data_IF_104497996363
#
_entry.id   IF_104497996363
#
_cell.length_a   1.000
_cell.length_b   1.000
_cell.length_c   1.000
_cell.angle_alpha   90.00
_cell.angle_beta   90.00
_cell.angle_gamma   90.00
#
_symmetry.space_group_name_H-M   'P 1'
#
loop_
_entity.id
_entity.type
_entity.pdbx_description
1 polymer ?
#
# COMPACT_ATOMS: atom_id res chain seq x y z
N UNK A 1 -3.22 -3.52 1.63
CA UNK A 1 -1.85 -3.17 1.84
C UNK A 1 -1.30 -4.45 2.38
N UNK A 2 -0.99 -5.38 1.52
CA UNK A 2 0.31 -5.06 1.04
C UNK A 2 0.11 -6.98 0.16
N UNK A 3 -0.95 -7.52 -0.18
CA UNK A 3 -0.85 -8.41 -0.98
C UNK A 3 0.51 -9.11 -1.36
N UNK A 4 1.11 -10.34 -1.29
CA UNK A 4 2.70 -11.01 -1.89
C UNK A 4 1.89 -10.92 -3.73
N UNK A 5 2.77 -10.91 -4.72
CA UNK A 5 2.48 -11.01 -6.09
C UNK A 5 1.89 -12.23 -6.66
N UNK A 6 1.72 -13.60 -5.57
CA UNK A 6 1.37 -14.72 -5.24
C UNK A 6 -0.16 -14.41 -5.13
N UNK A 7 -0.64 -13.41 -4.03
CA UNK A 7 -1.95 -13.04 -3.49
C UNK A 7 -2.84 -12.25 -4.61
N UNK A 8 -1.93 -10.98 -4.94
CA UNK A 8 -2.09 -10.25 -5.37
C UNK A 8 -2.92 -10.93 -7.23
N UNK A 9 -2.10 -12.38 -7.40
CA UNK A 9 -2.36 -12.55 -8.81
C UNK A 9 -3.78 -13.55 -8.45
N UNK A 10 -3.57 -14.34 -7.62
CA UNK A 10 -4.88 -15.35 -7.19
C UNK A 10 -6.41 -14.42 -7.31
N UNK A 11 -6.17 -13.12 -6.58
CA UNK A 11 -7.48 -12.48 -6.64
C UNK A 11 -7.53 -11.30 -8.22
N UNK A 12 -6.95 -11.39 -8.92
CA UNK A 12 -7.00 -10.85 -10.15
C UNK A 12 -7.56 -11.43 -11.04
N UNK A 13 -7.12 -12.82 -11.31
CA UNK A 13 -6.97 -14.50 -12.08
C UNK A 13 -8.34 -15.24 -11.72
N UNK A 14 -8.57 -15.32 -10.36
CA UNK A 14 -9.35 -16.56 -9.67
C UNK A 14 -8.44 -17.50 -9.53
N UNK A 15 -7.20 -17.28 -10.08
CA UNK A 15 -6.18 -19.22 -10.04
C UNK A 15 -5.42 -19.08 -8.77
N UNK A 16 -6.29 -20.11 -7.92
CA UNK A 16 -5.91 -19.83 -6.41
C UNK A 16 -4.15 -21.15 -6.57
N UNK A 17 -4.20 -21.38 -7.64
CA UNK A 17 -2.51 -22.33 -8.11
C UNK A 17 -1.48 -21.96 -6.85
N UNK A 18 -1.40 -20.52 -6.85
CA UNK A 18 -0.20 -19.51 -6.13
C UNK A 18 -0.67 -19.44 -5.03
N UNK A 19 -2.03 -20.18 -4.02
CA UNK A 19 -2.20 -19.70 -3.02
C UNK A 19 -1.67 -20.35 -1.91
N UNK A 20 -0.87 -21.42 -2.35
CA UNK A 20 -0.72 -23.38 -2.00
C UNK A 20 0.84 -22.53 -1.57
N UNK A 21 1.60 -21.69 -1.09
CA UNK A 21 2.76 -21.67 -0.65
C UNK A 21 2.41 -21.87 0.91
N UNK A 22 3.09 -23.26 1.83
CA UNK A 22 2.86 -22.68 3.18
C UNK A 22 3.69 -21.63 3.48
N UNK A 23 2.89 -20.29 4.53
CA UNK A 23 3.35 -19.64 4.73
C UNK A 23 3.67 -20.08 6.50
N UNK A 24 4.99 -21.11 6.77
CA UNK A 24 4.63 -20.84 7.93
C UNK A 24 5.19 -19.43 9.11
N UNK A 25 4.13 -18.82 9.19
CA UNK A 25 3.99 -17.01 10.10
C UNK A 25 5.60 -17.02 11.13
N UNK A 26 6.23 -16.71 10.91
CA UNK A 26 7.36 -16.32 11.16
C UNK A 26 6.89 -15.39 12.74
N UNK A 27 7.78 -16.50 14.05
CA UNK A 27 7.77 -15.12 15.06
C UNK A 27 8.30 -13.78 14.49
N UNK A 28 7.58 -12.86 14.32
CA UNK A 28 8.27 -11.76 14.00
C UNK A 28 8.79 -10.75 15.38
N UNK A 29 9.60 -10.64 15.22
CA UNK A 29 11.56 -10.17 16.41
C UNK A 29 11.44 -9.07 15.23
N UNK A 30 11.06 -7.52 15.51
CA UNK A 30 11.09 -6.31 15.15
C UNK A 30 12.13 -5.68 15.94
N UNK A 31 12.35 -6.43 17.28
CA UNK A 31 13.33 -5.96 18.18
C UNK A 31 12.84 -4.71 18.78
N UNK A 32 13.66 -3.65 19.49
CA UNK A 32 13.25 -3.15 20.72
C UNK A 32 13.29 -1.42 19.75
N UNK A 33 11.94 -0.66 20.20
CA UNK A 33 11.50 0.48 19.80
C UNK A 33 12.94 1.61 19.76
N UNK A 34 13.34 1.19 21.00
CA UNK A 34 14.51 2.68 21.70
C UNK A 34 16.01 2.12 20.44
N UNK A 35 15.96 1.11 20.02
CA UNK A 35 17.63 0.79 19.02
C UNK A 35 16.84 1.09 17.37
N UNK A 36 17.90 1.98 16.73
CA UNK A 36 17.49 2.16 15.35
C UNK A 36 18.07 0.60 14.44
N UNK A 37 17.83 0.69 13.76
CA UNK A 37 17.91 -0.86 12.58
C UNK A 37 19.91 -0.29 12.42
N UNK A 38 20.62 -1.48 11.77
CA UNK A 38 21.46 -1.78 11.71
C UNK A 38 22.08 -1.12 10.09
N UNK A 39 21.26 -1.78 9.24
CA UNK A 39 21.25 -1.10 7.90
C UNK A 39 19.90 -1.08 7.43
N UNK A 40 19.83 -0.97 5.96
CA UNK A 40 18.44 -0.35 5.08
C UNK A 40 18.25 -2.25 4.57
N UNK A 41 18.94 -2.94 4.71
CA UNK A 41 17.83 -4.62 4.35
C UNK A 41 17.44 -4.50 5.71
N UNK A 42 17.95 -4.74 6.74
CA UNK A 42 16.84 -4.89 7.70
C UNK A 42 15.69 -4.53 8.21
N UNK A 43 15.72 -3.53 7.79
CA UNK A 43 14.13 -2.90 7.72
C UNK A 43 13.55 -3.02 6.84
N UNK A 44 13.87 -3.43 5.57
CA UNK A 44 12.89 -3.58 4.46
C UNK A 44 12.23 -5.17 4.71
N UNK A 45 13.38 -6.14 5.05
CA UNK A 45 13.25 -7.72 5.89
C UNK A 45 12.18 -7.34 6.60
N UNK A 46 12.23 -6.45 8.12
CA UNK A 46 11.09 -6.52 8.97
C UNK A 46 9.88 -5.89 8.48
N UNK A 47 9.80 -4.78 7.68
CA UNK A 47 8.39 -4.46 6.79
C UNK A 47 8.29 -5.32 6.20
N UNK A 48 9.19 -6.31 5.30
CA UNK A 48 8.03 -7.22 4.51
C UNK A 48 7.54 -8.40 5.20
N UNK A 49 8.14 -8.72 6.25
CA UNK A 49 7.40 -9.57 7.33
C UNK A 49 6.18 -8.79 7.78
N UNK A 50 6.26 -7.68 8.48
CA UNK A 50 4.89 -7.06 8.81
C UNK A 50 3.49 -7.17 8.07
N UNK A 51 3.93 -6.49 6.93
CA UNK A 51 3.25 -6.76 5.69
C UNK A 51 2.75 -8.46 5.66
N UNK A 52 3.43 -9.01 5.68
CA UNK A 52 3.03 -10.71 5.69
C UNK A 52 1.88 -10.58 7.54
N UNK A 53 2.10 -10.76 8.08
CA UNK A 53 1.30 -10.66 9.23
C UNK A 53 0.33 -9.85 8.86
N UNK A 54 0.24 -8.49 8.74
CA UNK A 54 -1.01 -8.21 8.07
C UNK A 54 -2.02 -8.70 6.96
N UNK A 55 -1.44 -9.10 5.96
CA UNK A 55 -2.03 -10.00 4.83
C UNK A 55 -2.39 -11.27 5.04
N UNK A 56 -2.00 -12.18 6.01
CA UNK A 56 -2.67 -12.85 7.01
C UNK A 56 -3.78 -12.71 8.00
N UNK A 57 -3.51 -11.99 8.56
CA UNK A 57 -4.85 -11.58 9.54
C UNK A 57 -5.55 -10.73 8.33
N UNK A 58 -5.75 -10.33 7.53
CA UNK A 58 -6.88 -10.11 6.34
C UNK A 58 -7.40 -10.67 5.23
N UNK A 59 -6.56 -11.84 5.29
CA UNK A 59 -7.11 -12.79 4.19
C UNK A 59 -7.03 -13.93 4.17
N UNK A 60 -6.46 -14.64 5.34
CA UNK A 60 -5.98 -16.36 5.97
C UNK A 60 -7.53 -16.42 6.51
N UNK A 61 -8.63 -15.91 6.11
CA UNK A 61 -9.66 -16.71 7.05
C UNK A 61 -10.35 -17.96 5.53
N UNK A 62 -10.68 -17.16 4.38
CA UNK A 62 -11.17 -17.91 3.21
C UNK A 62 -11.04 -18.96 2.71
N UNK A 63 -9.57 -20.10 3.07
CA UNK A 63 -9.21 -21.03 2.37
C UNK A 63 -10.11 -22.24 2.85
N UNK A 64 -10.70 -22.57 4.00
CA UNK A 64 -11.42 -23.73 4.65
C UNK A 64 -13.01 -24.15 4.96
N UNK A 65 -13.55 -23.44 3.26
CA UNK A 65 -14.55 -24.22 3.14
C UNK A 65 -14.78 -25.67 2.58
N UNK A 66 -14.86 -26.57 2.98
CA UNK A 66 -15.32 -28.00 2.35
C UNK A 66 -16.33 -27.96 1.78
N UNK A 67 -16.49 -27.43 0.70
CA UNK A 67 -17.39 -27.35 -0.22
C UNK A 67 -17.12 -27.57 -1.54
N UNK A 68 -16.66 -28.48 -2.17
CA UNK A 68 -16.72 -28.85 -3.79
C UNK A 68 -17.18 -27.91 -4.50
N UNK A 69 -17.08 -27.42 -5.32
CA UNK A 69 -18.13 -26.88 -6.63
C UNK A 69 -18.53 -25.30 -6.53
N UNK A 70 -17.95 -24.69 -5.42
CA UNK A 70 -18.78 -23.55 -5.75
C UNK A 70 -17.35 -22.16 -5.81
N UNK A 71 -16.91 -21.75 -6.45
CA UNK A 71 -15.96 -20.42 -6.71
C UNK A 71 -16.62 -19.48 -6.00
N UNK A 72 -16.24 -18.94 -4.90
CA UNK A 72 -16.79 -18.02 -4.26
C UNK A 72 -16.11 -16.98 -4.74
N UNK A 73 -16.00 -16.47 -5.97
CA UNK A 73 -15.33 -14.89 -6.20
C UNK A 73 -15.72 -13.92 -5.86
N UNK A 74 -15.60 -13.73 -4.72
CA UNK A 74 -16.00 -12.09 -4.24
C UNK A 74 -14.56 -12.12 -3.16
N UNK A 75 -13.88 -10.86 -3.49
CA UNK A 75 -12.71 -10.15 -2.55
C UNK A 75 -12.96 -8.82 -2.27
N UNK A 76 -14.42 -8.84 -2.50
CA UNK A 76 -15.31 -7.49 -2.64
C UNK A 76 -15.55 -6.90 -1.40
N UNK A 77 -16.08 -7.29 -0.30
CA UNK A 77 -16.90 -6.81 0.81
C UNK A 77 -15.30 -6.89 1.94
N UNK A 78 -14.22 -6.30 2.18
CA UNK A 78 -13.38 -6.07 3.04
C UNK A 78 -14.34 -5.15 3.75
N UNK A 79 -14.89 -5.95 5.01
CA UNK A 79 -15.63 -5.95 5.91
C UNK A 79 -14.75 -4.88 7.41
N UNK A 80 -14.88 -3.74 7.20
CA UNK A 80 -14.43 -3.04 8.06
C UNK A 80 -14.14 -3.40 9.14
N UNK A 81 -14.69 -4.33 9.49
CA UNK A 81 -14.26 -4.90 11.11
C UNK A 81 -13.27 -5.87 10.60
N UNK A 82 -13.11 -6.67 9.71
CA UNK A 82 -12.51 -7.51 9.29
C UNK A 82 -10.58 -6.69 9.10
N UNK A 83 -10.60 -5.48 8.63
CA UNK A 83 -9.67 -4.59 8.31
C UNK A 83 -9.05 -3.95 9.59
N UNK A 84 -10.30 -4.05 10.61
CA UNK A 84 -9.69 -3.23 12.10
C UNK A 84 -9.46 -4.43 13.01
N UNK A 85 -9.77 -5.88 12.64
CA UNK A 85 -9.38 -7.39 12.82
C UNK A 85 -7.89 -7.81 12.98
N UNK A 86 -7.30 -7.11 11.71
CA UNK A 86 -5.79 -7.43 11.38
C UNK A 86 -5.22 -6.35 11.86
N UNK A 87 -5.71 -5.11 11.58
CA UNK A 87 -4.73 -4.07 11.74
C UNK A 87 -4.56 -3.90 13.51
N UNK A 88 -5.54 -5.19 14.85
CA UNK A 88 -4.90 -5.08 16.28
C UNK A 88 -4.07 -5.45 16.48
N UNK A 89 -3.81 -7.05 15.87
CA UNK A 89 -2.12 -7.65 16.20
C UNK A 89 -0.51 -6.76 14.80
N UNK A 90 -1.05 -6.12 14.37
CA UNK A 90 -0.12 -5.47 13.48
C UNK A 90 0.22 -3.94 14.01
N UNK A 91 -0.59 -3.18 15.14
CA UNK A 91 -0.35 -2.00 15.49
C UNK A 91 0.67 -2.34 16.00
N UNK A 92 0.95 -3.05 17.58
CA UNK A 92 2.73 -3.08 18.47
C UNK A 92 3.63 -3.35 17.24
N UNK A 93 3.46 -4.39 16.47
CA UNK A 93 4.64 -4.17 15.34
C UNK A 93 5.12 -3.48 14.60
N UNK A 94 3.95 -2.36 14.42
CA UNK A 94 4.50 -0.88 13.30
C UNK A 94 4.79 0.10 13.81
N UNK A 95 4.48 0.08 15.25
CA UNK A 95 5.10 1.15 16.06
C UNK A 95 6.77 0.86 16.49
N UNK A 96 6.19 0.16 16.91
CA UNK A 96 8.29 -0.35 17.23
C UNK A 96 8.86 -0.38 15.66
N UNK A 97 8.73 -0.82 14.77
CA UNK A 97 9.15 -1.01 13.48
C UNK A 97 9.41 0.64 12.80
N UNK A 98 7.97 1.84 13.09
CA UNK A 98 8.38 3.33 12.89
C UNK A 98 9.10 3.98 13.71
N UNK A 99 9.17 3.33 15.21
CA UNK A 99 10.39 4.07 16.03
C UNK A 99 11.90 3.85 15.44
N UNK A 100 12.34 2.87 15.65
CA UNK A 100 13.61 1.98 15.39
C UNK A 100 13.77 3.10 13.44
N UNK A 101 12.89 3.22 12.37
CA UNK A 101 13.07 3.63 11.51
C UNK A 101 13.65 5.12 11.64
N UNK A 102 12.52 5.81 12.72
CA UNK A 102 12.53 7.13 12.94
C UNK A 102 14.18 7.21 13.24
N UNK A 103 14.18 6.75 14.69
CA UNK A 103 15.99 6.55 15.41
C UNK A 103 17.42 6.29 13.94
N UNK A 104 16.95 5.30 12.99
CA UNK A 104 17.67 5.01 11.57
C UNK A 104 17.93 6.75 11.00
N UNK A 105 17.19 7.04 10.81
CA UNK A 105 17.01 8.32 9.91
C UNK A 105 17.27 9.36 10.54
N UNK A 106 16.97 9.49 11.89
CA UNK A 106 17.93 10.45 12.83
C UNK A 106 19.45 10.82 13.06
N UNK A 107 19.72 8.93 13.41
CA UNK A 107 21.41 9.33 13.65
C UNK A 107 21.86 8.89 12.20
N UNK A 108 21.78 8.70 10.67
CA UNK A 108 22.22 8.60 9.22
C UNK A 108 22.12 9.80 8.93
N UNK A 109 23.59 9.99 8.71
CA UNK A 109 23.85 11.08 7.63
C UNK A 109 23.22 10.90 6.06
N UNK A 110 21.87 11.08 6.08
CA UNK A 110 21.39 11.18 4.77
C UNK A 110 21.80 11.65 3.58
N UNK A 111 22.77 12.32 3.52
CA UNK A 111 23.05 13.45 2.60
C UNK A 111 24.67 12.60 1.87
N UNK A 112 25.17 11.10 2.50
CA UNK A 112 26.42 10.46 1.77
C UNK A 112 25.48 9.22 1.68
N UNK A 113 24.51 8.86 1.12
CA UNK A 113 24.06 7.58 0.74
C UNK A 113 24.06 7.94 -0.66
N UNK A 114 24.20 6.67 -1.16
CA UNK A 114 23.99 6.69 -2.96
C UNK A 114 22.56 7.01 -3.67
N UNK A 115 22.73 7.06 -4.67
CA UNK A 115 21.16 7.51 -5.10
C UNK A 115 19.56 6.63 -4.62
N UNK A 116 20.61 5.14 -5.66
CA UNK A 116 19.71 3.76 -4.94
C UNK A 116 19.39 3.86 -2.93
N UNK A 117 19.72 4.05 -1.96
CA UNK A 117 19.58 4.21 -0.95
C UNK A 117 18.69 5.05 -0.45
N UNK A 118 19.14 6.04 -1.71
CA UNK A 118 17.87 7.67 -0.63
C UNK A 118 16.38 6.94 -1.75
N UNK A 119 16.74 6.31 -2.78
CA UNK A 119 15.19 5.88 -2.90
C UNK A 119 14.63 5.05 -2.03
N UNK A 120 15.74 3.50 -1.35
CA UNK A 120 14.73 2.60 -0.99
C UNK A 120 14.63 3.72 0.52
N UNK A 121 15.01 4.45 1.16
CA UNK A 121 14.98 5.63 1.84
C UNK A 121 13.13 6.18 1.64
N UNK A 122 12.97 6.95 0.78
CA UNK A 122 12.11 7.32 0.63
C UNK A 122 10.59 6.78 0.31
N UNK A 123 10.80 5.67 -0.09
CA UNK A 123 9.96 4.51 -0.38
C UNK A 123 9.22 3.98 1.23
N UNK A 124 10.37 4.15 1.95
CA UNK A 124 10.29 3.55 3.39
C UNK A 124 9.54 4.30 4.55
N UNK A 125 10.03 5.51 4.06
CA UNK A 125 9.40 6.86 4.54
C UNK A 125 7.96 7.33 4.30
N UNK A 126 7.46 6.96 3.05
CA UNK A 126 6.14 7.01 2.38
C UNK A 126 5.53 5.58 2.66
N UNK A 127 5.79 4.62 2.95
CA UNK A 127 5.45 3.42 3.97
C UNK A 127 4.90 3.51 5.07
N UNK A 128 6.08 4.05 6.18
CA UNK A 128 5.67 4.85 7.65
C UNK A 128 4.40 5.87 7.59
N UNK A 129 4.38 6.89 6.67
CA UNK A 129 3.42 7.76 6.49
C UNK A 129 1.87 7.16 6.21
N UNK A 130 2.01 6.21 5.31
CA UNK A 130 0.80 5.71 5.05
C UNK A 130 0.26 4.80 6.63
N UNK A 131 0.94 3.99 6.72
CA UNK A 131 0.45 3.05 7.81
C UNK A 131 0.27 4.31 9.01
N UNK A 132 0.88 5.07 9.51
CA UNK A 132 0.48 5.90 10.76
C UNK A 132 -1.04 6.56 10.19
N UNK A 133 -1.81 6.88 9.43
CA UNK A 133 -2.50 7.54 8.90
C UNK A 133 -3.27 6.08 8.79
N UNK A 134 -3.47 4.78 8.56
CA UNK A 134 -4.22 3.69 8.47
C UNK A 134 -4.18 3.53 10.21
N UNK A 135 -3.47 4.02 10.78
CA UNK A 135 -3.55 3.13 12.25
C UNK A 135 -4.47 4.37 12.85
N UNK A 136 -4.59 5.80 12.64
CA UNK A 136 -5.86 6.64 13.10
C UNK A 136 -7.14 6.22 12.46
N UNK A 137 -7.13 5.65 11.14
CA UNK A 137 -8.60 5.68 11.31
C UNK A 137 -9.65 4.60 12.24
N UNK A 138 -10.57 5.88 12.16
CA UNK A 138 -11.94 5.16 13.15
C UNK A 138 -12.83 4.44 11.96
N UNK A 139 -13.45 2.92 12.70
CA UNK A 139 -14.62 2.58 12.11
C UNK A 139 -15.45 2.94 11.16
N UNK A 140 -15.73 3.95 12.23
CA UNK A 140 -17.51 4.74 11.63
C UNK A 140 -17.10 6.28 10.50
N UNK A 141 -15.30 6.64 10.74
CA UNK A 141 -15.05 7.50 9.11
C UNK A 141 -14.06 6.47 8.38
N UNK A 142 -14.61 5.66 7.56
CA UNK A 142 -13.52 5.27 6.84
C UNK A 142 -12.96 6.35 5.66
N UNK A 143 -11.77 6.74 6.37
CA UNK A 143 -11.05 7.53 5.32
C UNK A 143 -9.51 8.15 6.21
N UNK A 144 -8.50 8.88 5.68
CA UNK A 144 -7.68 9.77 6.23
C UNK A 144 -7.96 11.10 6.44
N UNK A 145 -7.90 11.65 7.72
CA UNK A 145 -7.61 12.97 7.66
C UNK A 145 -7.08 13.78 6.66
N UNK A 146 -7.82 14.96 6.16
CA UNK A 146 -6.74 16.05 5.00
C UNK A 146 -5.12 15.96 5.11
N UNK A 147 -5.17 16.17 6.69
CA UNK A 147 -3.24 16.55 6.58
C UNK A 147 -2.64 15.12 6.12
N UNK A 148 -3.37 14.14 6.52
CA UNK A 148 -2.41 12.62 6.57
C UNK A 148 -2.59 12.18 5.28
N UNK A 149 -3.51 12.91 3.92
CA UNK A 149 -3.52 12.13 2.67
C UNK A 149 -2.55 13.56 2.26
N UNK A 150 -2.49 14.92 2.56
CA UNK A 150 -1.45 15.81 1.79
C UNK A 150 0.32 14.96 2.00
N UNK A 151 0.15 14.32 3.43
CA UNK A 151 1.50 13.95 3.75
C UNK A 151 1.96 12.93 2.95
N UNK A 152 1.04 12.00 3.24
CA UNK A 152 1.06 10.88 2.27
C UNK A 152 1.38 11.40 0.61
N UNK A 153 0.92 12.28 0.04
CA UNK A 153 1.00 12.75 -1.45
C UNK A 153 2.61 13.17 -1.40
N UNK A 154 3.20 14.49 -0.45
CA UNK A 154 4.52 14.88 -0.15
C UNK A 154 5.59 13.85 -0.27
N UNK A 155 4.83 12.65 -0.01
CA UNK A 155 6.06 11.70 0.76
C UNK A 155 5.99 10.73 -0.95
N UNK A 156 4.87 10.30 -2.02
CA UNK A 156 5.16 10.00 -2.77
C UNK A 156 5.70 11.08 -4.11
N UNK A 157 5.60 12.33 -4.11
CA UNK A 157 6.42 13.26 -4.96
C UNK A 157 7.81 13.14 -4.22
N UNK A 158 8.15 13.57 -3.21
CA UNK A 158 9.48 13.01 -2.81
C UNK A 158 10.24 11.62 -3.44
N UNK A 159 9.08 10.71 -3.49
CA UNK A 159 9.52 9.19 -4.01
C UNK A 159 10.24 9.20 -5.71
N UNK A 160 8.87 9.95 -5.87
CA UNK A 160 9.06 10.07 -7.61
C UNK A 160 9.83 10.72 -7.77
N UNK A 161 10.44 11.74 -7.66
CA UNK A 161 11.18 12.97 -7.92
C UNK A 161 12.62 11.79 -7.73
N UNK A 162 12.92 11.34 -6.44
CA UNK A 162 14.38 10.71 -6.68
C UNK A 162 14.06 8.94 -7.58
N UNK A 163 12.92 8.98 -8.30
CA UNK A 163 13.47 7.55 -9.32
C UNK A 163 13.17 8.45 -11.02
N UNK A 164 12.37 9.76 -11.06
CA UNK A 164 12.91 10.43 -12.56
C UNK A 164 13.98 10.80 -12.33
N UNK A 165 15.31 10.82 -11.42
CA UNK A 165 16.05 11.13 -11.48
C UNK A 165 17.15 10.28 -12.01
N UNK A 166 16.42 8.77 -11.95
CA UNK A 166 17.70 7.68 -12.51
C UNK A 166 17.32 7.77 -14.12
N UNK A 167 18.40 7.70 -14.96
CA UNK A 167 18.55 7.20 -16.58
C UNK A 167 17.68 6.00 -17.05
N UNK A 168 17.02 4.87 -16.19
CA UNK A 168 16.70 4.28 -17.03
C UNK A 168 15.44 4.07 -16.22
N UNK A 169 14.24 3.35 -17.56
CA UNK A 169 13.33 2.85 -16.90
C UNK A 169 13.01 1.72 -15.92
N UNK A 170 12.26 1.91 -14.75
CA UNK A 170 12.24 0.88 -13.90
C UNK A 170 10.85 0.30 -14.09
N UNK A 171 11.47 -1.12 -14.05
CA UNK A 171 10.47 -2.21 -14.06
C UNK A 171 10.20 -2.53 -12.29
N UNK A 172 8.95 -2.42 -11.72
CA UNK A 172 9.17 -2.88 -10.49
C UNK A 172 8.57 -3.82 -9.89
N UNK A 173 8.79 -5.10 -9.37
CA UNK A 173 7.56 -5.62 -9.61
C UNK A 173 6.51 -5.77 -7.88
N UNK A 174 7.27 -4.56 -7.58
CA UNK A 174 6.45 -4.37 -6.25
C UNK A 174 5.36 -3.45 -6.94
N UNK A 175 4.16 -3.33 -6.21
CA UNK A 175 3.06 -2.30 -6.43
C UNK A 175 3.09 -1.24 -4.90
N UNK A 176 4.08 -0.47 -5.13
CA UNK A 176 3.91 0.43 -4.18
C UNK A 176 3.37 1.82 -4.08
N UNK A 177 3.57 2.95 -5.83
CA UNK A 177 3.52 4.22 -5.47
C UNK A 177 1.97 4.44 -6.45
N UNK A 178 2.22 3.43 -7.53
CA UNK A 178 1.06 3.75 -8.15
C UNK A 178 -0.57 2.64 -7.74
N UNK A 179 0.14 1.66 -6.62
CA UNK A 179 -0.94 1.21 -5.99
C UNK A 179 -1.57 2.36 -4.86
N UNK A 180 -0.78 3.11 -4.44
CA UNK A 180 -1.09 3.77 -3.26
C UNK A 180 -1.63 4.99 -3.92
N UNK A 181 -1.23 6.11 -5.11
CA UNK A 181 -2.12 6.56 -5.81
C UNK A 181 -3.65 6.23 -6.03
N UNK A 182 -3.45 4.87 -6.38
CA UNK A 182 -4.84 4.59 -6.86
C UNK A 182 -5.61 3.93 -5.50
N UNK A 183 -4.90 4.38 -4.68
CA UNK A 183 -5.83 3.75 -3.13
C UNK A 183 -6.61 4.87 -2.69
N UNK A 184 -5.61 6.13 -2.92
CA UNK A 184 -5.76 7.28 -2.44
C UNK A 184 -7.41 7.83 -3.08
N UNK A 185 -7.11 7.97 -4.88
CA UNK A 185 -8.17 8.15 -5.36
C UNK A 185 -9.47 7.24 -5.18
N UNK A 186 -9.49 6.16 -4.72
CA UNK A 186 -10.30 5.27 -4.33
C UNK A 186 -11.36 5.66 -3.57
N UNK A 187 -10.32 5.77 -2.16
CA UNK A 187 -11.17 6.11 -0.90
C UNK A 187 -11.40 7.56 -0.25
N UNK A 188 -10.69 8.77 -1.38
CA UNK A 188 -10.44 10.43 -0.86
C UNK A 188 -11.56 10.83 -1.49
N UNK A 189 -12.78 11.57 -0.86
CA UNK A 189 -13.59 11.88 -1.52
C UNK A 189 -13.27 13.88 -2.30
N UNK A 190 -11.99 14.14 -1.64
CA UNK A 190 -11.74 15.25 -1.83
C UNK A 190 -11.15 16.03 -2.96
N UNK A 191 -11.62 16.74 -4.17
CA UNK A 191 -11.99 17.10 -5.31
C UNK A 191 -10.38 17.04 -5.55
N UNK A 192 -9.46 18.17 -4.83
CA UNK A 192 -7.72 18.62 -4.71
C UNK A 192 -7.02 17.51 -4.32
N UNK A 193 -7.41 16.52 -3.33
CA UNK A 193 -6.35 15.09 -3.24
C UNK A 193 -6.28 14.64 -4.56
N UNK A 194 -7.78 14.27 -4.77
CA UNK A 194 -8.10 13.15 -6.43
C UNK A 194 -6.83 13.97 -7.21
N UNK A 195 -7.24 14.89 -7.71
CA UNK A 195 -6.79 15.68 -9.07
C UNK A 195 -5.41 15.46 -8.67
N UNK A 196 -4.68 16.00 -7.35
CA UNK A 196 -3.22 15.98 -6.80
C UNK A 196 -2.69 14.70 -7.32
N UNK A 197 -2.90 13.53 -6.83
CA UNK A 197 -3.08 12.22 -7.18
C UNK A 197 -2.88 11.63 -8.17
N UNK A 198 -3.89 12.05 -9.33
CA UNK A 198 -4.12 12.43 -10.85
C UNK A 198 -2.61 12.42 -11.50
N UNK A 199 -2.26 13.83 -11.03
CA UNK A 199 -1.26 14.57 -11.62
C UNK A 199 -0.15 13.73 -11.49
N UNK A 200 0.15 12.96 -10.01
CA UNK A 200 1.64 12.48 -9.51
C UNK A 200 1.38 10.92 -10.68
N UNK A 201 0.30 10.20 -10.59
CA UNK A 201 -0.04 9.04 -11.63
C UNK A 201 0.52 9.34 -13.13
N UNK A 202 0.44 10.80 -13.47
CA UNK A 202 0.58 11.50 -15.13
C UNK A 202 2.02 11.47 -14.66
N UNK A 203 2.70 11.59 -13.97
CA UNK A 203 4.03 12.34 -13.90
C UNK A 203 5.31 10.97 -14.19
N UNK A 204 4.93 10.01 -13.43
CA UNK A 204 5.97 8.90 -13.52
C UNK A 204 6.03 7.58 -14.53
N UNK A 205 5.29 7.96 -15.65
CA UNK A 205 5.89 7.13 -16.66
C UNK A 205 6.00 5.56 -16.21
N UNK A 206 5.55 4.73 -15.57
CA UNK A 206 6.29 3.46 -14.94
C UNK A 206 4.56 3.09 -15.23
N UNK A 207 5.12 1.53 -14.67
CA UNK A 207 4.69 0.29 -14.43
C UNK A 207 5.18 -0.63 -13.24
N UNK A 208 3.77 -0.67 -12.47
CA UNK A 208 4.60 -1.85 -11.16
C UNK A 208 3.81 -3.13 -11.33
N UNK A 209 4.70 -4.20 -11.59
CA UNK A 209 3.89 -5.50 -11.88
C UNK A 209 2.70 -5.10 -12.89
N UNK A 210 0.93 -5.46 -12.69
CA UNK A 210 0.18 -5.34 -13.31
C UNK A 210 -0.36 -4.25 -13.02
N UNK A 211 0.12 -2.77 -12.60
CA UNK A 211 -0.41 -1.30 -12.39
C UNK A 211 0.34 -0.78 -13.52
N UNK A 212 -0.42 0.04 -14.17
CA UNK A 212 0.15 0.98 -15.29
C UNK A 212 0.14 2.82 -14.53
N UNK A 213 0.85 3.23 -14.41
CA UNK A 213 0.69 4.53 -13.74
C UNK A 213 -0.26 5.48 -14.92
N UNK A 214 -0.12 5.49 -16.42
CA UNK A 214 -0.89 6.06 -17.09
C UNK A 214 -2.32 5.68 -17.30
N UNK A 215 -2.75 4.18 -17.49
CA UNK A 215 -4.21 3.24 -17.69
C UNK A 215 -4.49 3.59 -16.25
N UNK A 216 -4.32 3.64 -15.00
CA UNK A 216 -4.58 4.07 -13.49
C UNK A 216 -5.40 5.45 -14.13
N UNK A 217 -4.24 6.48 -14.11
CA UNK A 217 -4.94 7.96 -14.34
C UNK A 217 -6.14 7.86 -15.50
N UNK A 218 -5.96 7.64 -16.43
CA UNK A 218 -7.55 7.15 -17.33
C UNK A 218 -8.67 7.00 -16.61
N UNK A 219 -8.28 5.48 -16.02
CA UNK A 219 -9.85 5.55 -15.29
C UNK A 219 -9.99 6.30 -14.22
N UNK A 220 -8.93 6.82 -13.27
CA UNK A 220 -9.66 7.53 -12.25
C UNK A 220 -10.25 8.89 -12.94
N UNK A 221 -9.68 9.66 -13.87
CA UNK A 221 -10.19 10.66 -14.87
C UNK A 221 -11.34 10.40 -15.32
N UNK A 222 -11.61 9.63 -15.93
CA UNK A 222 -13.32 9.01 -16.58
C UNK A 222 -14.38 8.67 -14.94
N UNK A 223 -13.90 8.32 -14.29
CA UNK A 223 -14.52 7.56 -13.16
C UNK A 223 -14.66 9.48 -12.94
N UNK A 224 -13.99 10.39 -12.05
CA UNK A 224 -14.13 11.30 -11.40
C UNK A 224 -15.00 12.29 -12.18
N UNK A 225 -14.90 12.48 -13.84
CA UNK A 225 -15.68 13.20 -14.36
C UNK A 225 -17.28 12.16 -14.54
N UNK A 226 -17.45 11.33 -14.72
CA UNK A 226 -19.11 10.88 -14.80
C UNK A 226 -19.65 11.14 -13.38
N UNK A 227 -18.77 11.05 -12.48
CA UNK A 227 -18.74 11.45 -10.83
C UNK A 227 -19.59 13.00 -10.85
N UNK A 228 -18.81 13.56 -11.33
CA UNK A 228 -19.24 15.50 -11.51
C UNK A 228 -20.46 15.27 -12.50
N UNK A 229 -20.39 14.60 -13.50
CA UNK A 229 -21.88 14.67 -14.34
C UNK A 229 -23.33 14.04 -13.69
N UNK A 230 -22.56 13.41 -12.36
CA UNK A 230 -23.92 13.14 -11.77
C UNK A 230 -24.31 11.08 -12.27
N UNK A 231 -23.69 10.54 -13.28
CA UNK A 231 -23.68 9.43 -13.89
C UNK A 231 -23.30 8.40 -13.19
N UNK A 232 -22.29 8.54 -11.85
CA UNK A 232 -21.59 7.45 -11.11
C UNK A 232 -21.95 7.77 -9.55
N UNK A 233 -22.24 6.77 -8.63
CA UNK A 233 -22.12 6.71 -7.21
C UNK A 233 -20.44 6.07 -7.00
N UNK A 234 -20.19 6.55 -6.00
CA UNK A 234 -19.11 6.34 -5.59
C UNK A 234 -19.48 4.89 -4.73
N UNK A 235 -20.06 4.52 -4.21
CA UNK A 235 -20.92 3.08 -3.92
C UNK A 235 -20.63 2.36 -5.28
N UNK A 236 -20.55 2.65 -6.24
CA UNK A 236 -20.60 1.73 -7.19
C UNK A 236 -19.01 2.36 -8.16
N UNK A 237 -18.36 1.63 -7.75
CA UNK A 237 -16.93 2.07 -8.56
C UNK A 237 -16.28 0.97 -9.30
N UNK A 238 -15.98 1.66 -10.58
CA UNK A 238 -15.99 0.87 -12.17
C UNK A 238 -15.49 -0.28 -12.26
N UNK A 239 -14.19 -0.74 -10.69
CA UNK A 239 -13.51 -1.92 -10.72
C UNK A 239 -14.41 -3.02 -10.39
N UNK A 240 -16.01 -2.42 -10.24
CA UNK A 240 -16.23 -4.06 -9.63
C UNK A 240 -16.03 -5.09 -9.03
N UNK A 241 -15.70 -4.00 -7.79
CA UNK A 241 -15.49 -4.88 -6.30
C UNK A 241 -17.07 -4.43 -5.39
N UNK A 242 -18.14 -5.19 -6.31
CA UNK A 242 -19.01 -5.39 -5.20
C UNK A 242 -18.96 -6.82 -4.48
#
# INVERSE_FOLDING_TARGET
MFSSLGESIGAFTGDTSFSNVPENAPVLEIGYPQTPFATIAEREDCLSALNAVFDNGSFGRDTRSECVGQVSVSPAHRDEETLAQALKPSQPLLYTWSSRLHLFNTSARMAAYAPEDKRRLALLSLYQTTWSASLKMDCNDPGFEKIDYESILDKVEEAIYLENSQSRPLFVFDGHIVRELSTICASCTRREIRKRSITLLRSMHRREGVWDSWEVANVYEMFFKELEDNNLSLDSPPWGLV
#
